data_IF_414117859627
#
_entry.id   IF_414117859627
#
_cell.length_a   1.000
_cell.length_b   1.000
_cell.length_c   1.000
_cell.angle_alpha   90.00
_cell.angle_beta   90.00
_cell.angle_gamma   90.00
#
_symmetry.space_group_name_H-M   'P 1'
#
loop_
_entity.id
_entity.type
_entity.pdbx_description
1 polymer ?
#
# COMPACT_ATOMS: atom_id res chain seq x y z
N UNK A 1 -10.58 -10.92 -1.73
CA UNK A 1 -11.28 -10.09 -2.79
C UNK A 1 -11.05 -8.81 -2.04
N UNK A 2 -10.53 -7.26 -2.19
CA UNK A 2 -10.24 -6.50 -1.77
C UNK A 2 -11.18 -5.62 -1.84
N UNK A 3 -12.24 -5.55 -0.96
CA UNK A 3 -13.11 -4.15 -1.50
C UNK A 3 -13.06 -2.57 -1.31
N UNK A 4 -13.59 -1.74 -1.34
CA UNK A 4 -13.45 -0.57 -1.10
C UNK A 4 -13.43 0.15 0.63
N UNK A 5 -14.15 -0.73 1.02
CA UNK A 5 -14.50 -0.95 2.90
C UNK A 5 -13.09 -1.36 3.29
N UNK A 6 -12.15 -2.21 2.52
CA UNK A 6 -10.86 -2.51 2.81
C UNK A 6 -9.78 -1.97 2.62
N UNK A 7 -9.64 -0.79 2.12
CA UNK A 7 -9.31 0.54 1.93
C UNK A 7 -8.35 0.86 2.63
N UNK A 8 -8.04 0.51 4.25
CA UNK A 8 -7.68 1.09 5.32
C UNK A 8 -6.31 -0.39 5.16
N UNK A 9 -5.14 0.61 5.01
CA UNK A 9 -3.82 0.24 5.65
C UNK A 9 -3.02 0.36 7.16
N UNK A 10 -3.09 -0.62 7.94
CA UNK A 10 -2.63 -0.40 8.98
C UNK A 10 -1.21 -1.38 9.55
N UNK A 11 -0.02 -0.62 9.79
CA UNK A 11 1.10 -1.20 9.70
C UNK A 11 1.10 -1.51 11.51
N UNK A 12 2.31 -2.46 11.62
CA UNK A 12 2.73 -3.20 13.43
C UNK A 12 2.87 -1.80 13.98
N UNK A 13 3.29 -1.18 13.32
CA UNK A 13 3.99 0.02 14.08
C UNK A 13 3.18 1.24 14.22
N UNK A 14 1.39 1.09 14.17
CA UNK A 14 0.45 1.79 14.51
C UNK A 14 0.07 2.53 13.35
N UNK A 15 0.93 3.14 12.51
CA UNK A 15 0.65 4.10 11.46
C UNK A 15 -0.27 3.25 10.57
N UNK A 16 -1.51 4.40 9.97
CA UNK A 16 -2.54 3.60 9.35
C UNK A 16 -3.09 4.90 8.29
N UNK A 17 -2.86 4.71 7.09
CA UNK A 17 -3.56 5.57 5.94
C UNK A 17 -4.53 4.91 5.06
N UNK A 18 -4.91 5.23 3.61
CA UNK A 18 -5.69 4.38 2.59
C UNK A 18 -4.29 3.82 1.93
N UNK A 19 -4.73 2.37 1.41
CA UNK A 19 -3.91 1.62 1.14
C UNK A 19 -3.30 1.56 -0.19
N UNK A 20 -3.75 2.25 -1.09
CA UNK A 20 -3.82 2.24 -2.36
C UNK A 20 -3.05 3.74 -2.23
N UNK A 21 -3.12 4.51 -1.45
CA UNK A 21 -1.81 5.73 -1.37
C UNK A 21 -0.83 5.66 -1.04
N UNK A 22 -0.84 4.50 0.73
CA UNK A 22 0.09 4.07 0.72
C UNK A 22 1.45 3.25 -0.32
N UNK A 23 0.50 2.42 -1.09
CA UNK A 23 1.29 1.13 -2.25
C UNK A 23 1.74 2.60 -2.95
N UNK A 24 1.45 3.74 -3.51
CA UNK A 24 2.02 4.71 -4.03
C UNK A 24 2.85 5.10 -3.54
N UNK A 25 3.03 5.57 -2.40
CA UNK A 25 4.28 5.65 -1.90
C UNK A 25 5.60 4.95 -2.02
N UNK A 26 4.56 3.71 -1.58
CA UNK A 26 6.22 2.32 -1.84
C UNK A 26 6.76 2.16 -3.05
N UNK A 27 5.93 2.45 -4.43
CA UNK A 27 6.41 2.19 -5.84
C UNK A 27 7.27 3.82 -5.84
N UNK A 28 6.82 4.49 -5.37
CA UNK A 28 7.31 6.37 -5.84
C UNK A 28 8.99 5.84 -4.92
N UNK A 29 9.16 5.18 -4.02
CA UNK A 29 10.02 5.43 -3.00
C UNK A 29 10.84 4.25 -3.12
N UNK A 30 10.60 3.11 -3.85
CA UNK A 30 11.34 1.82 -4.17
C UNK A 30 12.33 2.26 -4.88
N UNK A 31 13.62 1.65 -4.53
CA UNK A 31 14.66 1.10 -5.20
C UNK A 31 15.06 0.41 -6.34
N UNK A 32 13.70 -0.89 -6.06
CA UNK A 32 13.45 -1.70 -7.43
C UNK A 32 12.28 -1.64 -6.59
N UNK A 33 11.76 -2.26 -8.30
CA UNK A 33 10.45 -2.91 -8.24
C UNK A 33 10.39 -3.78 -9.52
N UNK A 34 9.20 -5.07 -9.01
CA UNK A 34 8.74 -6.49 -9.89
C UNK A 34 7.90 -5.89 -10.31
N UNK A 35 7.94 -6.07 -11.97
CA UNK A 35 6.40 -6.52 -12.44
C UNK A 35 5.63 -7.77 -12.31
N UNK A 36 4.21 -7.77 -12.40
CA UNK A 36 3.52 -9.23 -12.52
C UNK A 36 3.55 -9.57 -13.86
N UNK A 37 3.54 -10.34 -14.16
CA UNK A 37 2.69 -11.09 -15.25
C UNK A 37 1.68 -11.35 -15.33
#
# INVERSE_FOLDING_TARGET
>A
NLKLKDRKYVCDCGYAEDRDLNAAFNLRDATEYKIAN
#
